data_IF_638088305532
#
_entry.id   IF_638088305532
#
_cell.length_a   1.000
_cell.length_b   1.000
_cell.length_c   1.000
_cell.angle_alpha   90.00
_cell.angle_beta   90.00
_cell.angle_gamma   90.00
#
_symmetry.space_group_name_H-M   'P 1'
#
loop_
_entity.id
_entity.type
_entity.pdbx_description
1 polymer ?
#
# COMPACT_ATOMS: atom_id res chain seq x y z
N UNK A 1 -42.00 6.77 39.19
CA UNK A 1 -41.36 7.85 37.63
C UNK A 1 -40.81 7.11 36.82
N UNK A 2 -40.95 7.19 35.60
CA UNK A 2 -41.27 8.41 34.52
C UNK A 2 -42.37 8.41 33.67
N UNK A 3 -42.91 9.84 34.08
CA UNK A 3 -43.77 10.21 32.72
C UNK A 3 -43.37 10.85 31.52
N UNK A 4 -43.52 9.99 30.54
CA UNK A 4 -43.82 10.75 28.89
C UNK A 4 -44.11 10.28 27.98
N UNK A 5 -45.66 10.59 27.66
CA UNK A 5 -46.10 10.68 26.74
C UNK A 5 -46.82 11.86 26.35
N UNK A 6 -45.69 13.04 25.88
CA UNK A 6 -46.39 14.14 25.28
C UNK A 6 -45.68 15.05 24.72
N UNK A 7 -44.56 14.63 24.17
CA UNK A 7 -43.57 14.90 22.80
C UNK A 7 -44.24 14.16 21.24
N UNK A 8 -44.79 13.00 21.33
CA UNK A 8 -45.14 12.48 20.57
C UNK A 8 -46.56 12.82 19.41
N UNK A 9 -47.49 13.81 20.49
CA UNK A 9 -48.69 14.16 20.04
C UNK A 9 -48.43 15.75 19.81
N UNK A 10 -47.50 16.47 20.08
CA UNK A 10 -47.08 17.33 19.65
C UNK A 10 -45.80 17.66 17.84
N UNK A 11 -45.33 16.53 18.00
CA UNK A 11 -44.69 16.00 17.00
C UNK A 11 -45.69 15.95 15.50
N UNK A 12 -47.14 15.19 15.87
CA UNK A 12 -47.76 14.61 15.05
C UNK A 12 -48.66 15.68 14.12
N UNK A 13 -48.72 17.09 15.00
CA UNK A 13 -49.56 17.95 14.76
C UNK A 13 -48.89 19.32 13.57
N UNK A 14 -47.67 19.45 14.05
CA UNK A 14 -46.86 20.19 12.78
C UNK A 14 -46.23 19.35 11.87
N UNK A 15 -46.96 19.21 10.68
CA UNK A 15 -46.26 18.41 9.66
C UNK A 15 -44.87 19.12 9.51
N UNK A 16 -44.46 20.63 9.54
CA UNK A 16 -43.42 21.43 9.18
C UNK A 16 -42.15 20.61 10.18
N UNK A 17 -42.95 20.59 11.44
CA UNK A 17 -41.86 19.99 12.38
C UNK A 17 -41.37 18.42 12.49
N UNK A 18 -42.26 17.80 11.75
CA UNK A 18 -42.80 16.02 11.40
C UNK A 18 -41.11 15.78 10.83
N UNK A 19 -41.07 16.98 9.61
CA UNK A 19 -40.30 17.01 8.58
C UNK A 19 -38.92 17.17 8.99
N UNK A 20 -38.61 18.21 9.77
CA UNK A 20 -37.20 18.87 10.53
C UNK A 20 -36.76 17.50 11.31
N UNK A 21 -37.85 16.11 11.70
CA UNK A 21 -36.97 15.83 12.79
C UNK A 21 -36.54 14.68 11.54
N UNK A 22 -37.52 13.96 10.38
CA UNK A 22 -37.31 13.19 10.14
C UNK A 22 -35.91 13.22 8.58
N UNK A 23 -35.94 14.55 8.89
CA UNK A 23 -34.26 15.42 7.79
C UNK A 23 -33.54 14.70 9.23
N UNK A 24 -33.53 15.52 9.91
CA UNK A 24 -32.49 14.76 11.38
C UNK A 24 -31.96 13.67 11.26
N UNK A 25 -33.03 12.55 11.62
CA UNK A 25 -32.83 11.71 11.14
C UNK A 25 -31.93 10.65 10.25
N UNK A 26 -32.83 11.28 9.42
CA UNK A 26 -32.14 10.76 7.45
C UNK A 26 -31.12 11.28 7.64
N UNK A 27 -29.99 12.36 8.10
CA UNK A 27 -29.07 12.91 8.49
C UNK A 27 -28.13 12.19 9.01
N UNK A 28 -28.26 11.85 10.59
CA UNK A 28 -27.89 10.79 11.07
C UNK A 28 -27.59 9.03 10.25
N UNK A 29 -28.37 8.75 9.90
CA UNK A 29 -28.20 7.59 9.19
C UNK A 29 -27.64 7.86 7.86
N UNK A 30 -27.37 8.66 7.05
CA UNK A 30 -26.45 8.93 5.88
C UNK A 30 -24.98 9.13 6.70
N UNK A 31 -24.77 9.97 7.75
CA UNK A 31 -23.11 9.52 8.45
C UNK A 31 -22.85 8.52 8.81
N UNK A 32 -23.66 7.99 9.47
CA UNK A 32 -23.48 6.45 9.50
C UNK A 32 -22.99 6.11 8.17
N UNK A 33 -23.96 5.28 7.74
CA UNK A 33 -23.64 5.02 6.47
C UNK A 33 -22.40 5.46 5.84
N UNK A 34 -21.78 6.73 5.49
CA UNK A 34 -20.48 7.30 5.37
C UNK A 34 -19.24 6.30 6.26
N UNK A 35 -19.32 6.24 7.35
CA UNK A 35 -18.82 5.04 7.85
C UNK A 35 -18.70 4.21 7.38
N UNK A 36 -19.62 3.50 7.23
CA UNK A 36 -19.22 2.06 6.02
C UNK A 36 -18.85 1.82 4.91
N UNK A 37 -19.02 2.76 4.31
CA UNK A 37 -18.15 3.19 2.87
C UNK A 37 -16.88 3.36 3.27
N UNK A 38 -16.02 2.54 2.87
CA UNK A 38 -14.61 2.52 2.48
C UNK A 38 -13.79 4.43 1.96
N UNK A 39 -13.43 4.99 2.75
CA UNK A 39 -13.46 6.44 2.25
C UNK A 39 -12.18 5.77 0.93
N UNK A 40 -12.46 5.45 -0.19
CA UNK A 40 -11.43 5.85 -1.56
C UNK A 40 -11.29 7.49 -1.34
N UNK A 41 -9.80 7.29 -1.04
CA UNK A 41 -9.24 8.36 -0.90
C UNK A 41 -10.06 9.65 -2.03
N UNK A 42 -10.39 10.55 -1.79
CA UNK A 42 -10.76 11.64 -2.78
C UNK A 42 -9.66 12.13 -2.82
N UNK A 43 -8.61 11.68 -3.51
CA UNK A 43 -7.08 11.90 -3.46
C UNK A 43 -7.85 13.58 -5.03
N UNK A 44 -7.29 14.40 -4.58
CA UNK A 44 -7.67 15.85 -5.29
C UNK A 44 -6.04 15.73 -6.06
N UNK A 45 -6.65 15.56 -7.15
CA UNK A 45 -5.32 14.78 -8.15
C UNK A 45 -4.17 15.98 -8.59
N UNK A 46 -3.48 16.09 -7.30
CA UNK A 46 -1.81 16.72 -7.92
C UNK A 46 -1.35 15.57 -8.95
N UNK A 47 -1.49 16.03 -9.64
CA UNK A 47 -0.36 15.24 -11.23
C UNK A 47 1.17 15.15 -10.19
N UNK A 48 1.44 14.17 -8.82
CA UNK A 48 2.56 13.95 -9.19
C UNK A 48 2.49 12.61 -9.22
N UNK A 49 3.94 11.85 -10.02
CA UNK A 49 3.90 10.43 -10.43
C UNK A 49 3.54 9.63 -9.01
N UNK A 50 3.09 8.15 -9.68
CA UNK A 50 2.96 7.74 -8.94
C UNK A 50 3.97 6.36 -9.05
N UNK A 51 5.46 6.70 -7.94
CA UNK A 51 6.64 6.23 -7.78
C UNK A 51 6.45 5.54 -6.19
N UNK A 52 5.25 5.40 -5.62
CA UNK A 52 5.25 4.71 -4.26
C UNK A 52 4.48 3.57 -4.35
N UNK A 53 4.27 2.83 -5.24
CA UNK A 53 3.14 2.09 -5.16
C UNK A 53 3.90 0.70 -5.21
N UNK A 54 5.26 0.32 -5.97
CA UNK A 54 5.61 -1.02 -5.92
C UNK A 54 6.08 -1.84 -4.89
N UNK A 55 6.65 -0.47 -3.54
CA UNK A 55 7.80 -1.30 -2.39
C UNK A 55 6.70 -1.08 -1.60
N UNK A 56 5.89 -0.33 -1.21
CA UNK A 56 4.79 -0.82 -0.08
C UNK A 56 3.53 -1.36 -0.17
N UNK A 57 3.20 -2.07 -1.74
CA UNK A 57 2.47 -3.16 -1.69
C UNK A 57 3.36 -4.27 -1.00
N UNK A 58 4.63 -4.11 -1.52
CA UNK A 58 5.41 -5.61 -1.05
C UNK A 58 5.38 -5.89 0.67
N UNK A 59 5.60 -4.94 1.46
CA UNK A 59 5.57 -4.86 2.36
C UNK A 59 4.15 -5.24 3.41
N UNK A 60 2.86 -4.12 3.06
CA UNK A 60 1.75 -4.98 3.69
C UNK A 60 1.70 -6.49 3.16
N UNK A 61 2.23 -6.97 1.83
CA UNK A 61 1.87 -8.64 1.58
C UNK A 61 2.80 -9.17 2.50
N UNK A 62 3.97 -8.94 2.82
CA UNK A 62 4.57 -9.76 3.91
C UNK A 62 4.19 -9.25 5.27
N UNK A 63 3.49 -7.91 5.32
CA UNK A 63 2.86 -8.63 6.92
C UNK A 63 1.61 -9.15 7.57
N UNK A 64 0.70 -8.78 5.81
CA UNK A 64 -0.36 -9.60 5.86
C UNK A 64 -0.23 -10.96 5.97
N UNK A 65 0.80 -11.93 5.47
CA UNK A 65 1.77 -13.05 5.13
C UNK A 65 2.02 -13.69 6.50
N UNK A 66 2.58 -12.41 7.48
CA UNK A 66 3.30 -13.07 8.84
C UNK A 66 2.17 -13.25 9.99
N UNK A 67 1.23 -12.13 9.47
CA UNK A 67 -0.17 -11.88 10.38
C UNK A 67 -0.85 -13.38 10.65
N UNK A 68 -0.90 -13.72 9.08
CA UNK A 68 -1.84 -14.87 8.89
C UNK A 68 -1.19 -16.17 9.57
N UNK A 69 0.14 -16.65 9.23
CA UNK A 69 0.48 -17.45 10.13
C UNK A 69 0.78 -17.46 11.60
N UNK A 70 1.05 -16.57 12.54
CA UNK A 70 1.19 -15.84 13.62
C UNK A 70 -0.11 -16.54 14.11
N UNK A 71 -1.00 -15.85 13.42
CA UNK A 71 -2.53 -16.02 13.86
C UNK A 71 -3.01 -17.55 14.17
N UNK A 72 -2.09 -17.91 13.47
CA UNK A 72 -2.81 -19.83 13.75
C UNK A 72 -2.12 -20.48 15.23
N UNK A 73 -1.25 -20.00 15.58
CA UNK A 73 -0.55 -20.27 16.56
C UNK A 73 -1.84 -20.28 17.77
N UNK A 74 -1.61 -20.77 18.55
CA UNK A 74 -2.94 -21.23 19.96
C UNK A 74 -2.15 -20.65 20.68
N UNK A 75 -2.95 -19.52 21.46
CA UNK A 75 -2.86 -18.55 22.30
C UNK A 75 -2.16 -17.27 21.49
N UNK A 76 -2.06 -16.86 20.32
CA UNK A 76 -1.47 -15.82 19.97
C UNK A 76 -2.50 -14.67 20.22
N UNK A 77 -3.85 -14.80 20.13
CA UNK A 77 -4.64 -13.67 20.37
C UNK A 77 -4.83 -12.73 18.87
N UNK A 78 -4.38 -11.22 19.43
CA UNK A 78 -4.49 -10.33 18.63
C UNK A 78 -3.10 -9.84 17.75
N UNK A 79 -2.63 -10.26 16.60
CA UNK A 79 -1.44 -10.35 16.20
C UNK A 79 -1.61 -9.10 15.37
N UNK A 80 -0.77 -7.82 15.31
CA UNK A 80 -0.02 -6.88 14.01
C UNK A 80 1.31 -7.43 14.11
N UNK A 81 1.38 -6.71 12.90
CA UNK A 81 3.09 -7.10 12.01
C UNK A 81 3.73 -6.33 11.57
N UNK A 82 4.51 -5.16 11.59
CA UNK A 82 5.23 -4.23 11.03
C UNK A 82 6.40 -4.87 10.19
N UNK A 83 6.39 -4.62 8.85
CA UNK A 83 7.69 -4.83 8.14
C UNK A 83 8.64 -3.84 7.45
N UNK A 84 9.89 -3.62 7.44
CA UNK A 84 10.82 -2.67 7.35
C UNK A 84 11.66 -3.00 6.09
N UNK A 85 11.34 -2.94 5.09
CA UNK A 85 12.57 -3.01 4.00
C UNK A 85 13.98 -2.56 4.14
N UNK A 86 15.29 -2.94 4.35
CA UNK A 86 16.28 -2.18 4.22
C UNK A 86 17.10 -1.76 2.95
N UNK A 87 15.88 -2.49 1.89
CA UNK A 87 16.98 -2.50 0.93
C UNK A 87 15.40 -1.94 -0.54
N UNK A 88 15.61 -1.47 -1.14
CA UNK A 88 13.87 -1.31 -2.30
C UNK A 88 14.20 -2.13 -3.53
N UNK A 89 13.89 -1.97 -4.77
CA UNK A 89 14.13 -2.54 -5.88
C UNK A 89 15.40 -1.96 -6.36
N UNK A 90 16.25 -3.40 -6.44
CA UNK A 90 17.40 -2.66 -7.17
C UNK A 90 17.61 -3.71 -8.79
N UNK A 91 17.14 -2.23 -9.66
CA UNK A 91 17.71 -2.59 -11.32
C UNK A 91 19.25 -3.02 -11.12
N UNK A 92 19.38 -4.40 -12.09
CA UNK A 92 20.69 -4.94 -12.47
C UNK A 92 20.87 -4.95 -13.65
N UNK A 93 21.65 -4.16 -14.46
CA UNK A 93 21.70 -4.13 -15.59
C UNK A 93 22.84 -5.22 -15.98
N UNK A 94 22.39 -5.77 -17.33
CA UNK A 94 23.27 -6.49 -18.23
C UNK A 94 24.73 -6.34 -18.09
N UNK A 95 25.62 -7.26 -17.83
CA UNK A 95 26.99 -7.29 -17.71
C UNK A 95 28.10 -8.40 -18.40
N UNK A 96 28.85 -8.24 -19.35
CA UNK A 96 29.84 -8.31 -20.05
C UNK A 96 31.25 -8.27 -19.45
N UNK A 97 31.45 -10.39 -18.75
CA UNK A 97 32.22 -10.28 -17.79
C UNK A 97 33.81 -11.06 -18.40
N UNK A 98 34.66 -10.83 -18.35
CA UNK A 98 35.87 -11.79 -18.97
C UNK A 98 36.86 -11.80 -17.80
N UNK A 99 37.18 -13.31 -17.43
CA UNK A 99 37.94 -13.25 -16.96
C UNK A 99 39.15 -14.67 -17.31
N UNK A 100 40.45 -13.55 -18.02
CA UNK A 100 41.31 -14.43 -18.11
C UNK A 100 42.20 -14.51 -16.88
N UNK A 101 42.57 -16.14 -17.06
CA UNK A 101 43.51 -16.56 -16.14
C UNK A 101 44.55 -17.36 -16.75
N UNK A 102 45.99 -16.34 -16.48
CA UNK A 102 46.97 -17.33 -17.51
C UNK A 102 47.88 -18.20 -15.91
N UNK A 103 47.80 -19.37 -16.81
CA UNK A 103 48.79 -20.44 -15.17
C UNK A 103 49.95 -20.95 -15.80
N UNK A 104 51.29 -20.11 -15.79
CA UNK A 104 52.10 -21.02 -15.87
C UNK A 104 53.09 -21.20 -14.78
N UNK A 105 54.28 -22.36 -14.94
CA UNK A 105 54.83 -22.82 -13.60
C UNK A 105 55.43 -21.97 -12.89
N UNK A 106 55.76 -20.95 -13.64
CA UNK A 106 56.52 -19.74 -11.66
C UNK A 106 55.49 -18.72 -11.58
N UNK A 107 54.30 -18.03 -12.55
CA UNK A 107 53.28 -17.05 -12.19
C UNK A 107 51.62 -17.08 -12.79
N UNK A 108 51.05 -16.73 -11.92
CA UNK A 108 49.67 -16.98 -11.75
C UNK A 108 49.28 -15.64 -12.18
N UNK A 109 48.81 -14.76 -13.26
CA UNK A 109 48.23 -13.89 -14.17
C UNK A 109 46.56 -13.48 -14.09
N UNK A 110 45.60 -13.15 -13.15
CA UNK A 110 44.63 -13.05 -13.39
C UNK A 110 43.86 -11.02 -13.70
N UNK A 111 43.33 -11.31 -15.02
CA UNK A 111 42.66 -10.36 -15.57
C UNK A 111 41.21 -9.77 -15.71
N UNK A 112 40.75 -9.57 -15.14
CA UNK A 112 39.04 -9.26 -15.02
C UNK A 112 38.71 -8.00 -16.09
N UNK A 113 37.78 -8.32 -17.15
CA UNK A 113 37.02 -6.93 -17.70
C UNK A 113 35.21 -7.40 -17.54
N UNK A 114 35.10 -6.12 -16.90
CA UNK A 114 33.71 -5.81 -16.73
C UNK A 114 33.23 -4.64 -17.92
N UNK A 115 31.70 -4.84 -18.83
CA UNK A 115 31.27 -3.89 -19.61
C UNK A 115 29.70 -4.27 -19.54
N UNK A 116 29.19 -2.90 -19.72
CA UNK A 116 27.86 -2.69 -19.15
C UNK A 116 27.12 -2.16 -20.42
N UNK A 117 26.00 -3.07 -20.42
CA UNK A 117 24.67 -3.12 -22.07
C UNK A 117 24.24 -1.94 -21.60
N UNK A 118 24.38 -0.27 -22.23
CA UNK A 118 22.91 0.78 -22.19
C UNK A 118 22.36 0.88 -23.33
N UNK A 119 21.12 0.64 -23.96
CA UNK A 119 19.93 0.77 -24.99
C UNK A 119 19.52 2.01 -24.52
N UNK A 120 19.32 3.20 -25.59
CA UNK A 120 18.61 3.91 -26.09
C UNK A 120 17.74 3.66 -26.96
N UNK A 121 16.32 4.37 -26.44
CA UNK A 121 14.87 3.95 -27.01
C UNK A 121 15.09 4.61 -28.18
N UNK A 122 16.17 5.55 -28.96
CA UNK A 122 16.03 5.13 -30.60
C UNK A 122 17.34 4.80 -31.44
N UNK A 123 18.03 3.69 -30.92
CA UNK A 123 19.49 3.26 -31.60
C UNK A 123 20.12 2.39 -30.30
N UNK A 124 20.76 1.26 -31.00
CA UNK A 124 20.98 0.00 -30.83
C UNK A 124 22.61 0.09 -29.42
N UNK A 125 22.01 -0.40 -28.34
CA UNK A 125 23.43 -0.69 -27.58
C UNK A 125 24.58 -0.06 -27.71
N UNK A 126 24.80 1.02 -26.64
CA UNK A 126 25.92 1.65 -26.65
C UNK A 126 26.95 0.52 -25.43
N UNK A 127 27.76 0.11 -25.81
CA UNK A 127 29.28 -0.50 -24.88
C UNK A 127 29.85 0.28 -24.68
N UNK A 128 30.18 0.33 -22.89
CA UNK A 128 31.34 0.91 -22.51
C UNK A 128 32.23 0.07 -21.31
#
# INVERSE_FOLDING_TARGET
MKKMPKLSEKLKKDKKLLLIVTAGILGIVFIVLSEVIPKSSYEKTETGEQKKDTVSSYEETLEKRLESIISYVDGAGRVQVMVTLDTSVQTQYAKDEKENSKNGDKTSEKSYEKKYVLTDEDSGVVLT
#
